data_IF_280598079321
#
_entry.id   IF_280598079321
#
_cell.length_a   1.000
_cell.length_b   1.000
_cell.length_c   1.000
_cell.angle_alpha   90.00
_cell.angle_beta   90.00
_cell.angle_gamma   90.00
#
_symmetry.space_group_name_H-M   'P 1'
#
loop_
_entity.id
_entity.type
_entity.pdbx_description
1 polymer ?
#
# COMPACT_ATOMS: atom_id res chain seq x y z
N UNK A 1 -3.59 -0.28 -12.88
CA UNK A 1 -3.99 -0.83 -11.52
C UNK A 1 -5.84 -1.20 -11.41
N UNK A 2 -6.07 -2.49 -10.81
CA UNK A 2 -7.64 -3.00 -11.06
C UNK A 2 -8.31 -2.61 -9.55
N UNK A 3 -9.34 -1.33 -9.80
CA UNK A 3 -10.12 -1.53 -8.22
C UNK A 3 -10.49 -2.60 -7.38
N UNK A 4 -11.06 -3.38 -8.10
CA UNK A 4 -12.00 -4.76 -7.76
C UNK A 4 -10.74 -5.53 -7.05
N UNK A 5 -10.11 -5.65 -7.58
CA UNK A 5 -8.23 -6.15 -6.98
C UNK A 5 -7.95 -5.47 -5.63
N UNK A 6 -8.46 -4.67 -5.54
CA UNK A 6 -7.83 -3.24 -4.79
C UNK A 6 -9.04 -3.49 -3.55
N UNK A 7 -9.86 -3.65 -3.33
CA UNK A 7 -11.27 -3.91 -2.69
C UNK A 7 -11.12 -5.06 -2.07
N UNK A 8 -10.67 -6.48 -2.97
CA UNK A 8 -11.02 -7.56 -2.81
C UNK A 8 -9.73 -8.44 -1.95
N UNK A 9 -8.85 -7.59 -1.69
CA UNK A 9 -7.17 -7.81 -1.30
C UNK A 9 -7.26 -7.00 0.14
N UNK A 10 -8.05 -5.72 -0.01
CA UNK A 10 -8.35 -5.11 1.31
C UNK A 10 -9.42 -5.66 2.30
N UNK A 11 -10.61 -5.94 1.87
CA UNK A 11 -11.64 -6.92 2.61
C UNK A 11 -10.73 -8.54 3.18
N UNK A 12 -10.27 -8.98 2.34
CA UNK A 12 -9.52 -10.15 3.10
C UNK A 12 -8.98 -10.26 3.81
N UNK A 13 -7.52 -8.93 3.55
CA UNK A 13 -6.26 -9.27 4.27
C UNK A 13 -6.43 -7.80 4.95
N UNK A 14 -7.02 -6.77 4.98
CA UNK A 14 -6.76 -5.52 5.46
C UNK A 14 -5.83 -4.42 4.89
N UNK A 15 -5.44 -4.80 3.57
CA UNK A 15 -4.23 -4.13 3.27
C UNK A 15 -4.08 -4.38 1.60
N UNK A 16 -3.94 -3.48 1.42
CA UNK A 16 -3.34 -3.25 -0.19
C UNK A 16 -2.01 -2.87 -0.65
N UNK A 17 -1.14 -3.57 0.28
CA UNK A 17 0.49 -3.61 0.02
C UNK A 17 0.76 -3.67 -1.52
N UNK A 18 1.81 -3.64 -1.43
CA UNK A 18 2.77 -4.62 -2.96
C UNK A 18 2.62 -5.85 -3.10
N UNK A 19 3.27 -6.81 -1.69
CA UNK A 19 2.44 -8.09 -1.75
C UNK A 19 1.46 -8.55 -2.30
N UNK A 20 0.16 -7.66 -1.56
CA UNK A 20 -1.46 -7.86 -2.30
C UNK A 20 -1.30 -7.78 -3.64
N UNK A 21 -0.63 -7.10 -4.56
CA UNK A 21 -0.63 -7.07 -5.64
C UNK A 21 0.68 -8.19 -6.63
N UNK A 22 1.31 -8.78 -5.98
CA UNK A 22 1.75 -9.94 -6.52
C UNK A 22 1.25 -10.72 -7.21
N UNK A 23 1.89 -12.02 -8.34
CA UNK A 23 0.98 -12.28 -9.14
C UNK A 23 0.77 -13.56 -8.32
N UNK A 24 1.16 -13.81 -7.12
CA UNK A 24 0.85 -15.11 -6.08
C UNK A 24 -0.33 -14.57 -5.67
N UNK A 25 -0.59 -13.28 -4.87
CA UNK A 25 -1.92 -12.55 -4.38
C UNK A 25 -3.14 -12.44 -5.51
N UNK A 26 -2.59 -12.13 -6.99
CA UNK A 26 -3.32 -12.22 -8.15
C UNK A 26 -4.40 -13.52 -8.31
N UNK A 27 -3.17 -14.62 -8.29
CA UNK A 27 -3.49 -15.73 -8.66
C UNK A 27 -4.53 -16.69 -7.44
N UNK A 28 -4.19 -15.83 -5.87
CA UNK A 28 -5.10 -16.64 -4.53
C UNK A 28 -7.08 -16.88 -5.34
N UNK A 29 -7.06 -18.05 -5.06
CA UNK A 29 -8.63 -18.97 -5.59
C UNK A 29 -9.42 -17.23 -4.75
N UNK A 30 -9.14 -16.99 -3.42
CA UNK A 30 -10.36 -16.42 -2.35
C UNK A 30 -10.27 -15.01 -2.94
N UNK A 31 -9.21 -14.40 -3.11
CA UNK A 31 -9.07 -13.26 -4.18
C UNK A 31 -9.68 -12.85 -5.40
N UNK A 32 -9.48 -13.93 -5.89
CA UNK A 32 -10.18 -14.28 -7.15
C UNK A 32 -12.24 -14.34 -7.39
N UNK A 33 -12.10 -15.33 -6.12
CA UNK A 33 -13.32 -15.38 -5.67
C UNK A 33 -14.06 -13.99 -5.16
N UNK A 34 -13.59 -13.64 -4.51
CA UNK A 34 -13.86 -12.03 -3.90
C UNK A 34 -14.28 -10.79 -4.79
N UNK A 35 -13.00 -11.09 -5.38
CA UNK A 35 -12.94 -9.84 -6.65
C UNK A 35 -13.71 -9.77 -7.74
N UNK A 36 -14.47 -11.11 -8.13
CA UNK A 36 -15.28 -11.83 -9.04
C UNK A 36 -16.91 -11.00 -8.14
N UNK A 37 -16.69 -10.71 -7.07
CA UNK A 37 -18.22 -10.18 -6.19
C UNK A 37 -17.83 -8.76 -6.44
N UNK A 38 -16.78 -8.23 -6.81
CA UNK A 38 -17.09 -6.14 -6.79
C UNK A 38 -17.05 -5.79 -8.08
N UNK A 39 -18.58 -5.59 -8.39
CA UNK A 39 -19.09 -5.16 -9.74
C UNK A 39 -20.84 -4.65 -8.98
N UNK A 40 -21.01 -3.34 -9.91
CA UNK A 40 -20.40 -2.59 -10.80
C UNK A 40 -19.22 -1.39 -10.05
N UNK A 41 -17.97 -1.47 -10.90
CA UNK A 41 -17.37 -0.37 -10.37
C UNK A 41 -17.40 1.07 -11.92
N UNK A 42 -18.08 1.96 -10.85
CA UNK A 42 -18.44 3.19 -11.81
C UNK A 42 -17.89 4.26 -11.18
N UNK A 43 -17.09 5.14 -12.64
CA UNK A 43 -16.61 6.55 -12.61
C UNK A 43 -17.38 7.70 -12.73
N UNK A 44 -17.84 8.13 -11.58
CA UNK A 44 -18.72 9.25 -11.60
C UNK A 44 -18.30 10.76 -11.52
N UNK A 45 -18.26 11.62 -12.74
CA UNK A 45 -17.82 12.42 -13.22
C UNK A 45 -17.75 13.84 -11.57
N UNK A 46 -19.01 13.42 -11.35
CA UNK A 46 -19.43 14.03 -9.53
C UNK A 46 -18.52 13.53 -8.63
N UNK A 47 -17.53 12.61 -8.35
CA UNK A 47 -16.78 12.07 -7.67
C UNK A 47 -15.45 12.64 -7.40
N UNK A 48 -14.95 13.83 -6.51
CA UNK A 48 -13.55 13.61 -6.80
C UNK A 48 -12.77 12.50 -6.97
N UNK A 49 -11.70 12.36 -7.89
CA UNK A 49 -10.31 11.17 -7.89
C UNK A 49 -9.96 11.17 -6.62
N UNK A 50 -10.00 11.54 -5.59
CA UNK A 50 -9.99 10.96 -4.24
C UNK A 50 -10.85 10.61 -3.92
N UNK A 51 -11.77 10.50 -3.68
CA UNK A 51 -13.03 10.22 -2.86
C UNK A 51 -13.74 8.43 -3.86
N UNK A 52 -14.24 7.85 -2.65
CA UNK A 52 -14.55 6.41 -3.14
C UNK A 52 -16.01 6.47 -2.36
N UNK A 53 -16.93 5.37 -2.79
CA UNK A 53 -18.35 4.78 -2.20
C UNK A 53 -18.29 3.45 -2.52
N UNK A 54 -18.48 2.88 -1.38
CA UNK A 54 -18.34 1.15 -1.53
C UNK A 54 -19.84 1.26 -0.52
N UNK A 55 -20.13 -0.16 -1.75
CA UNK A 55 -21.86 -0.83 -0.73
C UNK A 55 -21.50 -2.40 -0.84
N UNK A 56 -21.42 -2.60 0.23
CA UNK A 56 -21.58 -4.01 1.13
C UNK A 56 -22.27 -4.49 1.27
N UNK A 57 -23.45 -5.77 0.37
CA UNK A 57 -24.45 -6.84 0.93
C UNK A 57 -23.62 -8.13 1.51
N UNK A 58 -24.43 -8.30 2.62
CA UNK A 58 -24.15 -9.40 3.20
C UNK A 58 -25.36 -10.31 2.41
N UNK A 59 -24.79 -11.77 2.70
CA UNK A 59 -25.94 -13.18 2.69
C UNK A 59 -27.16 -13.40 3.71
N UNK A 60 -27.25 -12.41 4.59
CA UNK A 60 -28.34 -12.39 5.45
C UNK A 60 -29.36 -11.01 4.65
N UNK A 61 -28.89 -10.32 3.82
CA UNK A 61 -29.50 -9.19 3.18
C UNK A 61 -28.97 -8.04 3.88
N UNK A 62 -28.51 -8.03 4.81
CA UNK A 62 -27.67 -6.68 5.45
C UNK A 62 -26.95 -6.18 4.41
N UNK A 63 -26.52 -4.53 4.62
CA UNK A 63 -25.77 -4.09 4.12
C UNK A 63 -24.97 -3.03 4.81
N UNK A 64 -23.88 -2.22 4.53
CA UNK A 64 -22.72 -1.67 5.24
C UNK A 64 -22.38 -0.49 3.89
N UNK A 65 -22.55 0.65 4.29
CA UNK A 65 -21.98 1.65 3.46
C UNK A 65 -20.96 2.02 4.05
N UNK A 66 -19.89 2.80 2.96
CA UNK A 66 -19.09 3.29 3.55
C UNK A 66 -18.11 4.68 1.98
N UNK A 67 -18.63 6.11 2.35
CA UNK A 67 -17.57 6.74 2.15
C UNK A 67 -16.42 7.37 2.46
N UNK A 68 -15.70 7.25 1.25
CA UNK A 68 -14.36 8.07 1.96
C UNK A 68 -14.01 9.19 1.19
N UNK A 69 -13.93 9.99 1.71
CA UNK A 69 -13.77 11.46 0.79
C UNK A 69 -12.65 11.99 0.48
N UNK A 70 -11.35 11.67 1.10
CA UNK A 70 -10.14 12.14 0.44
C UNK A 70 -9.13 10.79 1.17
N UNK A 71 -8.54 10.25 0.09
CA UNK A 71 -7.64 8.96 0.02
C UNK A 71 -6.35 9.13 1.09
N UNK A 72 -5.97 8.23 2.14
CA UNK A 72 -4.64 8.44 3.20
C UNK A 72 -3.53 8.98 2.28
N UNK A 73 -2.75 9.32 2.30
CA UNK A 73 -1.04 10.21 1.42
C UNK A 73 -1.95 11.20 0.75
N UNK A 74 -3.36 11.55 0.52
CA UNK A 74 -3.17 13.27 -0.19
C UNK A 74 -3.27 14.20 0.54
N UNK A 75 -3.34 15.04 -0.37
CA UNK A 75 -2.76 16.87 0.18
C UNK A 75 -4.15 17.25 1.40
N UNK A 76 -5.65 16.56 1.37
CA UNK A 76 -6.09 16.71 2.07
C UNK A 76 -5.89 16.08 3.45
N UNK A 77 -5.49 14.78 3.30
CA UNK A 77 -5.26 13.83 4.17
C UNK A 77 -4.36 12.88 4.29
N UNK A 78 -3.24 14.42 4.25
CA UNK A 78 -1.72 13.86 4.30
C UNK A 78 -1.38 12.22 5.33
N UNK A 79 -0.66 11.29 5.03
CA UNK A 79 0.33 10.25 5.79
C UNK A 79 0.98 10.87 6.99
N UNK A 80 0.42 10.56 8.55
CA UNK A 80 1.41 10.58 9.69
C UNK A 80 2.77 10.32 9.22
N UNK A 81 3.69 10.66 9.68
CA UNK A 81 5.48 10.31 9.78
C UNK A 81 5.57 8.61 10.10
N UNK A 82 4.70 8.03 11.02
CA UNK A 82 5.24 7.03 11.29
C UNK A 82 4.53 6.12 10.13
N UNK A 83 3.04 6.04 9.71
CA UNK A 83 3.00 5.32 8.48
C UNK A 83 3.81 5.90 7.44
N UNK A 84 4.38 7.19 7.24
CA UNK A 84 5.12 7.21 6.45
C UNK A 84 6.60 6.05 6.33
N UNK A 85 7.16 6.23 7.38
CA UNK A 85 7.95 5.10 7.97
C UNK A 85 7.82 3.98 7.43
N UNK A 86 6.25 3.35 8.38
CA UNK A 86 5.36 2.16 8.04
C UNK A 86 5.91 1.76 6.74
N UNK A 87 5.16 2.37 6.02
CA UNK A 87 4.97 2.08 4.31
C UNK A 87 6.73 2.09 3.41
N UNK A 88 7.48 2.80 3.55
CA UNK A 88 8.59 2.61 3.44
C UNK A 88 9.72 1.33 3.38
N UNK A 89 9.15 1.19 5.06
CA UNK A 89 9.77 -0.14 5.37
C UNK A 89 9.57 -1.55 4.91
N UNK A 90 7.85 -1.64 4.48
CA UNK A 90 7.52 -2.40 3.49
C UNK A 90 7.68 -2.39 2.31
N UNK A 91 7.42 -1.72 1.77
CA UNK A 91 7.92 -1.34 0.52
C UNK A 91 9.56 -1.95 -0.14
N UNK A 92 10.00 -1.36 1.15
CA UNK A 92 12.13 -1.73 0.91
C UNK A 92 11.96 -3.11 1.31
N UNK A 93 11.58 -3.67 2.25
CA UNK A 93 11.39 -5.38 2.33
C UNK A 93 11.09 -6.08 1.47
N UNK A 94 9.47 -5.58 0.66
CA UNK A 94 9.10 -5.96 -0.59
C UNK A 94 10.36 -6.04 -2.09
N UNK A 95 10.77 -5.15 -2.40
CA UNK A 95 11.91 -4.86 -3.07
C UNK A 95 13.31 -4.83 -3.27
N UNK A 96 13.83 -4.95 -1.71
CA UNK A 96 15.42 -5.02 -1.90
C UNK A 96 14.98 -5.65 -0.02
N UNK A 97 15.12 -7.23 0.12
CA UNK A 97 15.10 -7.67 1.40
C UNK A 97 16.70 -6.86 2.16
N UNK A 98 17.58 -6.92 1.70
CA UNK A 98 18.58 -7.20 2.32
C UNK A 98 19.69 -5.25 2.05
N UNK A 99 18.50 -4.06 2.60
CA UNK A 99 18.34 -2.74 2.52
C UNK A 99 18.50 -2.98 3.85
N UNK A 100 19.02 -1.79 4.61
CA UNK A 100 19.52 -1.22 5.92
C UNK A 100 18.33 -0.31 6.08
N UNK A 101 17.17 -0.65 6.00
CA UNK A 101 15.60 0.14 6.08
C UNK A 101 15.91 1.28 7.06
N UNK A 102 16.31 1.00 8.21
CA UNK A 102 16.13 1.96 9.70
C UNK A 102 16.98 2.88 9.12
N UNK A 103 18.18 3.19 9.16
CA UNK A 103 18.95 3.81 9.03
C UNK A 103 18.99 4.94 7.80
N UNK A 104 18.46 4.43 6.86
CA UNK A 104 18.63 4.71 6.02
C UNK A 104 16.67 5.90 5.76
N UNK A 105 16.14 5.65 6.84
CA UNK A 105 14.71 6.30 7.14
C UNK A 105 15.10 7.50 7.59
N UNK A 106 15.89 7.00 8.92
CA UNK A 106 16.44 7.84 9.78
C UNK A 106 17.06 9.06 8.99
N UNK A 107 17.92 8.80 7.89
CA UNK A 107 18.64 9.84 7.18
C UNK A 107 18.23 10.56 6.54
N UNK A 108 17.49 10.03 5.67
CA UNK A 108 15.99 10.68 4.55
C UNK A 108 15.05 11.82 5.33
N UNK A 109 15.23 11.45 6.90
CA UNK A 109 13.78 12.37 7.60
C UNK A 109 14.97 13.94 7.92
N UNK A 110 16.20 13.60 7.98
CA UNK A 110 17.66 14.92 8.31
C UNK A 110 17.79 14.91 7.09
N UNK A 111 17.74 14.68 5.86
CA UNK A 111 18.26 14.75 4.32
C UNK A 111 18.55 16.89 4.14
N UNK A 112 17.94 17.70 4.28
CA UNK A 112 17.84 18.83 4.65
C UNK A 112 19.50 18.96 5.30
N UNK A 113 19.77 18.56 6.81
CA UNK A 113 21.01 19.10 7.03
C UNK A 113 22.61 17.96 6.68
N UNK A 114 21.97 17.33 5.54
CA UNK A 114 23.02 16.58 4.76
C UNK A 114 24.50 17.29 4.41
N UNK A 115 25.25 17.85 4.88
CA UNK A 115 26.25 17.83 4.08
C UNK A 115 27.01 16.75 2.96
N UNK A 116 26.74 16.17 2.90
CA UNK A 116 27.26 15.22 1.89
C UNK A 116 26.04 13.93 1.35
N UNK A 117 25.69 14.16 0.28
CA UNK A 117 24.46 12.97 -0.03
C UNK A 117 25.16 11.37 -0.96
N UNK A 118 26.68 11.59 -0.31
CA UNK A 118 27.05 9.96 -0.65
C UNK A 118 26.88 9.57 0.71
N UNK A 119 27.09 9.90 1.84
CA UNK A 119 26.46 9.34 2.96
C UNK A 119 24.83 8.60 3.05
N UNK A 120 24.12 9.32 2.03
CA UNK A 120 22.63 8.53 2.38
C UNK A 120 22.83 7.48 1.15
N UNK A 121 23.58 7.66 0.19
CA UNK A 121 23.32 6.70 -0.74
C UNK A 121 24.34 5.88 -1.02
N UNK A 122 25.20 5.67 0.42
CA UNK A 122 26.15 4.27 0.56
C UNK A 122 24.88 3.60 1.48
N UNK A 123 24.06 3.87 2.21
CA UNK A 123 22.91 3.67 3.25
C UNK A 123 21.58 2.77 2.03
N UNK A 124 21.62 3.49 0.93
CA UNK A 124 20.49 3.06 -0.04
C UNK A 124 21.47 1.72 -1.15
N UNK A 125 22.55 1.53 -0.64
CA UNK A 125 22.99 -0.05 -1.06
C UNK A 125 22.26 -0.99 -0.43
N UNK A 126 21.65 -2.00 -0.99
CA UNK A 126 21.60 -3.78 -0.11
C UNK A 126 23.14 -3.60 0.52
N UNK A 127 23.15 -4.78 1.25
CA UNK A 127 24.29 -5.36 2.15
C UNK A 127 23.93 -6.88 1.04
N UNK A 128 25.36 -7.74 0.71
CA UNK A 128 25.34 -9.04 0.30
C UNK A 128 24.59 -9.97 1.03
N UNK A 129 23.81 -10.68 0.45
CA UNK A 129 23.00 -11.87 1.21
C UNK A 129 24.15 -12.31 1.92
N UNK A 130 23.73 -12.49 3.10
CA UNK A 130 24.44 -13.83 3.49
C UNK A 130 23.81 -15.01 3.56
N UNK A 131 24.89 -16.17 2.84
CA UNK A 131 23.89 -17.34 2.76
C UNK A 131 23.79 -18.19 3.97
N UNK A 132 22.60 -18.33 4.08
CA UNK A 132 21.85 -18.86 4.81
C UNK A 132 22.60 -20.35 5.31
N UNK A 133 22.82 -20.94 6.51
CA UNK A 133 23.46 -22.22 6.75
C UNK A 133 22.74 -23.03 6.70
#
# INVERSE_FOLDING_TARGET
MSARHAVAVSLLRGRAGAEEFSDAAVNDPQVKALRAKVRPVEIDAGTPVEAAHVSIRYADGSSVEVTEKAATGSLARPMSDSALREKFAALAHYGCPTLAVAPLADTLWTLADLTDAGALMALARPHPEVARP
#
